data_IF_441602489124
#
_entry.id   IF_441602489124
#
_cell.length_a   1.000
_cell.length_b   1.000
_cell.length_c   1.000
_cell.angle_alpha   90.00
_cell.angle_beta   90.00
_cell.angle_gamma   90.00
#
_symmetry.space_group_name_H-M   'P 1'
#
loop_
_entity.id
_entity.type
_entity.pdbx_description
1 polymer ?
#
# COMPACT_ATOMS: atom_id res chain seq x y z
N UNK A 1 -8.51 6.71 -16.91
CA UNK A 1 -8.47 6.05 -18.08
C UNK A 1 -9.63 5.74 -19.22
N UNK A 2 -9.65 5.85 -19.85
CA UNK A 2 -10.78 5.69 -20.95
C UNK A 2 -10.75 4.51 -21.47
N UNK A 3 -11.92 3.54 -21.94
CA UNK A 3 -11.29 1.84 -22.62
C UNK A 3 -12.92 2.54 -23.92
N UNK A 4 -12.11 2.04 -24.82
CA UNK A 4 -12.59 2.19 -26.56
C UNK A 4 -13.24 1.06 -27.13
N UNK A 5 -14.08 0.49 -27.70
CA UNK A 5 -14.09 -0.13 -28.75
C UNK A 5 -13.11 -0.44 -29.74
N UNK A 6 -11.53 -0.37 -29.69
CA UNK A 6 -10.44 -0.51 -30.88
C UNK A 6 -10.05 -1.95 -30.79
N UNK A 7 -9.44 -2.11 -32.13
CA UNK A 7 -8.58 -3.30 -32.20
C UNK A 7 -7.67 -3.22 -31.27
N UNK A 8 -7.53 -4.49 -30.61
CA UNK A 8 -6.43 -4.89 -29.01
C UNK A 8 -4.92 -5.02 -30.30
N UNK A 9 -4.17 -4.27 -29.56
CA UNK A 9 -2.52 -4.14 -30.16
C UNK A 9 -1.89 -5.11 -28.86
N UNK A 10 -0.72 -6.15 -29.18
CA UNK A 10 0.68 -5.98 -28.32
C UNK A 10 0.71 -5.08 -27.49
N UNK A 11 0.50 -6.02 -25.99
CA UNK A 11 0.53 -5.53 -25.13
C UNK A 11 -0.31 -4.50 -24.37
N UNK A 12 -1.46 -4.42 -25.24
CA UNK A 12 -2.57 -3.65 -24.80
C UNK A 12 -3.43 -4.73 -23.58
N UNK A 13 -3.72 -3.13 -22.65
CA UNK A 13 -4.38 -3.71 -21.65
C UNK A 13 -6.12 -3.96 -22.27
N UNK A 14 -6.98 -5.02 -21.88
CA UNK A 14 -7.82 -5.30 -22.43
C UNK A 14 -8.95 -5.37 -21.36
N UNK A 15 -10.46 -5.15 -21.50
CA UNK A 15 -11.23 -5.52 -20.47
C UNK A 15 -12.37 -6.16 -21.28
N UNK A 16 -13.30 -6.63 -20.59
CA UNK A 16 -14.66 -7.35 -21.47
C UNK A 16 -15.96 -7.53 -20.17
N UNK A 17 -16.81 -6.89 -20.44
CA UNK A 17 -17.87 -7.19 -19.54
C UNK A 17 -18.88 -7.98 -19.13
N UNK A 18 -18.80 -8.09 -17.86
CA UNK A 18 -19.50 -9.71 -17.48
C UNK A 18 -20.79 -9.01 -16.27
N UNK A 19 -21.42 -9.60 -16.50
CA UNK A 19 -22.98 -8.58 -15.80
C UNK A 19 -22.76 -7.34 -15.10
N UNK A 20 -22.17 -7.12 -13.96
CA UNK A 20 -22.00 -5.83 -13.17
C UNK A 20 -20.31 -5.06 -13.15
N UNK A 21 -19.56 -6.16 -13.70
CA UNK A 21 -18.15 -6.16 -13.43
C UNK A 21 -17.82 -6.46 -15.14
N UNK A 22 -16.35 -5.88 -14.74
CA UNK A 22 -15.69 -5.80 -15.94
C UNK A 22 -14.51 -7.02 -15.41
N UNK A 23 -14.18 -7.66 -16.38
CA UNK A 23 -13.10 -8.71 -16.11
C UNK A 23 -11.58 -8.13 -16.90
N UNK A 24 -10.42 -8.41 -16.84
CA UNK A 24 -9.57 -7.80 -17.67
C UNK A 24 -8.32 -8.66 -17.95
N UNK A 25 -7.76 -7.94 -19.17
CA UNK A 25 -6.62 -9.14 -19.07
C UNK A 25 -5.21 -8.42 -20.39
N UNK A 26 -4.55 -8.60 -20.50
CA UNK A 26 -3.23 -8.25 -21.17
C UNK A 26 -3.10 -9.11 -22.68
N UNK A 27 -3.28 -8.65 -23.54
CA UNK A 27 -3.41 -9.21 -25.14
C UNK A 27 -2.02 -8.78 -25.63
N UNK A 28 -2.02 -10.28 -26.42
CA UNK A 28 -0.26 -10.53 -27.01
C UNK A 28 -0.89 -10.64 -28.39
N UNK A 29 -1.73 -11.49 -28.65
CA UNK A 29 -1.92 -11.48 -29.74
C UNK A 29 -4.03 -12.32 -29.90
N UNK A 30 -4.11 -12.78 -31.09
CA UNK A 30 -5.87 -13.10 -30.88
C UNK A 30 -5.88 -14.57 -30.48
N UNK A 31 -4.55 -15.57 -30.45
CA UNK A 31 -4.40 -16.59 -29.84
C UNK A 31 -4.25 -16.96 -28.22
N UNK A 32 -3.42 -15.63 -27.89
CA UNK A 32 -3.01 -15.34 -26.41
C UNK A 32 -3.63 -14.44 -25.95
N UNK A 33 -4.51 -14.42 -24.99
CA UNK A 33 -4.46 -13.26 -23.84
C UNK A 33 -4.45 -13.51 -22.10
N UNK A 34 -3.33 -12.99 -21.62
CA UNK A 34 -2.71 -13.38 -20.34
C UNK A 34 -3.80 -12.53 -19.10
N UNK A 35 -4.28 -13.24 -18.44
CA UNK A 35 -5.63 -12.77 -17.38
C UNK A 35 -5.23 -13.48 -16.39
N UNK A 36 -5.84 -12.59 -15.21
CA UNK A 36 -5.79 -13.37 -13.33
C UNK A 36 -7.08 -14.23 -13.60
N UNK A 37 -6.92 -15.52 -13.42
CA UNK A 37 -8.57 -16.24 -13.70
C UNK A 37 -9.44 -16.07 -14.86
N UNK A 38 -9.86 -17.10 -15.23
CA UNK A 38 -10.74 -17.34 -16.72
C UNK A 38 -12.33 -16.55 -15.97
N UNK A 39 -12.92 -15.69 -17.01
CA UNK A 39 -14.24 -15.76 -17.36
C UNK A 39 -15.67 -16.51 -16.72
N UNK A 40 -16.24 -16.52 -15.41
CA UNK A 40 -16.73 -17.35 -15.19
C UNK A 40 -18.03 -17.62 -16.25
N UNK A 41 -17.74 -18.98 -16.96
CA UNK A 41 -18.86 -19.01 -18.07
C UNK A 41 -19.99 -20.16 -17.08
N UNK A 42 -19.70 -20.49 -15.93
CA UNK A 42 -21.00 -21.62 -15.18
C UNK A 42 -20.52 -21.01 -13.56
N UNK A 43 -20.29 -20.30 -13.11
CA UNK A 43 -19.71 -19.84 -11.81
C UNK A 43 -18.42 -19.72 -11.18
N UNK A 44 -18.46 -18.82 -10.29
CA UNK A 44 -17.18 -18.73 -9.53
C UNK A 44 -16.54 -19.60 -9.43
N UNK A 45 -15.29 -19.85 -9.97
CA UNK A 45 -13.74 -20.97 -9.38
C UNK A 45 -14.11 -20.35 -7.63
N UNK A 46 -13.23 -21.54 -6.89
CA UNK A 46 -13.11 -21.00 -5.93
C UNK A 46 -12.28 -20.08 -5.97
N UNK A 47 -11.76 -19.40 -5.11
CA UNK A 47 -10.51 -18.48 -5.06
C UNK A 47 -9.12 -19.31 -4.96
N UNK A 48 -9.37 -20.29 -3.98
CA UNK A 48 -7.58 -20.90 -4.42
C UNK A 48 -7.75 -21.79 -5.44
N UNK A 49 -8.56 -21.91 -6.38
CA UNK A 49 -7.89 -22.55 -7.56
C UNK A 49 -7.56 -21.62 -9.11
N UNK A 50 -7.96 -20.13 -8.95
CA UNK A 50 -7.70 -19.19 -9.64
C UNK A 50 -6.57 -18.69 -10.00
N UNK A 51 -5.72 -18.98 -11.32
CA UNK A 51 -4.13 -18.55 -11.45
C UNK A 51 -4.49 -17.86 -12.47
N UNK A 52 -2.80 -16.95 -12.79
CA UNK A 52 -3.28 -16.05 -13.95
C UNK A 52 -2.48 -17.21 -15.24
N UNK A 53 -3.43 -17.39 -16.15
CA UNK A 53 -3.39 -18.26 -16.90
C UNK A 53 -3.35 -17.52 -18.57
N UNK A 54 -3.63 -18.28 -19.77
CA UNK A 54 -3.98 -18.19 -20.98
C UNK A 54 -5.15 -18.83 -21.65
N UNK A 55 -5.78 -17.50 -22.28
CA UNK A 55 -7.10 -18.25 -23.38
C UNK A 55 -6.62 -16.85 -24.22
N UNK A 56 -7.09 -17.84 -25.47
CA UNK A 56 -7.62 -17.00 -26.80
C UNK A 56 -8.76 -15.84 -26.83
N UNK A 57 -8.67 -14.55 -27.58
CA UNK A 57 -9.29 -13.68 -27.33
C UNK A 57 -10.68 -14.08 -27.68
N UNK A 58 -11.09 -14.82 -28.12
CA UNK A 58 -12.82 -15.59 -28.06
C UNK A 58 -13.03 -15.75 -26.87
N UNK A 59 -12.12 -16.96 -26.20
CA UNK A 59 -12.89 -17.25 -24.85
C UNK A 59 -12.72 -15.99 -23.60
N UNK A 60 -11.81 -15.09 -24.14
CA UNK A 60 -11.84 -14.12 -23.03
C UNK A 60 -12.83 -13.07 -23.35
N UNK A 61 -13.17 -12.97 -24.69
CA UNK A 61 -14.55 -12.06 -25.08
C UNK A 61 -15.66 -12.69 -24.38
N UNK A 62 -15.90 -14.25 -24.19
CA UNK A 62 -16.98 -14.33 -23.79
C UNK A 62 -18.37 -13.97 -23.98
N UNK A 63 -18.24 -13.49 -25.62
CA UNK A 63 -19.40 -13.52 -26.01
C UNK A 63 -19.85 -11.63 -26.30
N UNK A 64 -18.74 -11.39 -25.56
CA UNK A 64 -19.06 -9.39 -25.44
C UNK A 64 -17.83 -8.54 -26.21
N UNK A 65 -18.04 -7.44 -26.18
CA UNK A 65 -17.52 -6.61 -26.74
C UNK A 65 -16.12 -7.17 -25.96
N UNK A 66 -14.99 -6.41 -26.59
CA UNK A 66 -13.72 -6.01 -26.11
C UNK A 66 -13.15 -4.81 -26.09
N UNK A 67 -12.82 -4.27 -25.04
CA UNK A 67 -12.75 -2.87 -25.00
C UNK A 67 -11.18 -2.65 -25.04
N UNK A 68 -10.35 -1.92 -25.56
CA UNK A 68 -9.01 -1.16 -24.91
C UNK A 68 -9.18 -0.49 -24.18
N UNK A 69 -7.78 -0.41 -23.73
CA UNK A 69 -7.21 0.82 -22.51
C UNK A 69 -6.76 2.08 -23.34
N UNK A 70 -7.71 3.08 -23.52
CA UNK A 70 -6.61 4.37 -24.23
C UNK A 70 -6.58 4.99 -23.24
N UNK A 71 -5.13 5.06 -22.95
CA UNK A 71 -4.46 6.06 -21.62
C UNK A 71 -4.50 7.59 -21.50
N UNK A 72 -4.64 7.95 -20.58
CA UNK A 72 -4.73 9.82 -20.85
C UNK A 72 -3.22 10.49 -20.76
N UNK A 73 -2.79 11.25 -21.43
CA UNK A 73 -1.49 11.83 -21.30
C UNK A 73 -0.65 11.80 -20.29
N UNK A 74 -1.13 11.59 -19.18
CA UNK A 74 -0.23 10.99 -17.72
C UNK A 74 0.18 9.66 -17.54
N UNK A 75 -1.17 8.76 -18.24
CA UNK A 75 -0.97 7.74 -17.68
C UNK A 75 0.11 6.72 -18.87
N UNK A 76 -0.22 7.76 -19.84
CA UNK A 76 0.50 7.47 -21.57
C UNK A 76 2.27 7.40 -20.95
N UNK A 77 2.71 8.45 -20.49
CA UNK A 77 3.54 8.46 -19.86
C UNK A 77 4.08 7.54 -18.85
N UNK A 78 3.51 7.09 -18.39
CA UNK A 78 3.87 6.30 -17.06
C UNK A 78 3.73 4.53 -17.52
N UNK A 79 2.72 4.20 -18.43
CA UNK A 79 2.80 3.10 -18.69
C UNK A 79 4.21 2.50 -19.68
N UNK A 80 4.21 1.05 -19.23
CA UNK A 80 5.50 0.30 -19.81
C UNK A 80 5.40 0.21 -21.39
N UNK A 81 6.48 0.18 -21.79
CA UNK A 81 6.36 -0.51 -23.69
C UNK A 81 5.59 -1.79 -23.72
N UNK A 82 4.87 -2.16 -24.54
CA UNK A 82 4.22 -3.36 -24.91
C UNK A 82 4.96 -4.44 -24.40
N UNK A 83 6.24 -4.26 -24.68
CA UNK A 83 7.06 -5.98 -24.94
C UNK A 83 7.66 -5.82 -23.50
N UNK A 84 7.36 -4.97 -22.70
CA UNK A 84 7.77 -4.69 -21.19
C UNK A 84 6.24 -5.38 -20.03
N UNK A 85 5.24 -4.86 -20.73
CA UNK A 85 3.99 -5.31 -20.08
C UNK A 85 3.91 -6.91 -20.68
N UNK A 86 4.25 -7.44 -21.54
CA UNK A 86 3.81 -8.55 -22.25
C UNK A 86 4.68 -9.53 -21.31
N UNK A 87 6.13 -9.38 -21.04
CA UNK A 87 7.32 -10.10 -20.31
C UNK A 87 6.36 -10.13 -18.95
N UNK A 88 6.21 -9.05 -18.63
CA UNK A 88 5.66 -8.97 -16.94
C UNK A 88 4.34 -10.19 -17.24
N UNK A 89 3.46 -9.94 -17.80
CA UNK A 89 2.37 -10.72 -17.75
C UNK A 89 2.75 -12.29 -17.92
N UNK A 90 3.65 -12.54 -18.78
CA UNK A 90 4.16 -14.03 -19.31
C UNK A 90 4.93 -14.97 -17.69
N UNK A 91 5.92 -13.72 -17.26
CA UNK A 91 6.77 -14.13 -15.94
C UNK A 91 5.59 -14.41 -14.50
N UNK A 92 4.05 -14.08 -14.89
CA UNK A 92 3.33 -14.48 -13.73
C UNK A 92 2.29 -15.51 -13.97
N UNK A 93 2.35 -16.11 -15.30
CA UNK A 93 1.90 -17.28 -15.61
C UNK A 93 1.65 -18.10 -14.62
N UNK A 94 0.92 -19.10 -13.92
CA UNK A 94 0.96 -20.05 -12.50
C UNK A 94 0.69 -19.67 -11.52
N UNK A 95 0.93 -18.02 -11.27
CA UNK A 95 0.53 -17.55 -10.07
C UNK A 95 -0.78 -17.57 -9.40
N UNK A 96 -1.22 -18.01 -8.14
CA UNK A 96 -2.33 -17.96 -7.43
C UNK A 96 -2.57 -16.90 -6.30
N UNK A 97 -3.58 -17.06 -5.45
CA UNK A 97 -3.67 -15.87 -4.59
C UNK A 97 -5.05 -14.72 -5.21
N UNK A 98 -5.33 -15.19 -6.24
CA UNK A 98 -6.71 -13.88 -6.78
C UNK A 98 -7.66 -13.81 -5.45
N UNK A 99 -7.71 -12.52 -5.13
CA UNK A 99 -8.88 -12.10 -4.18
C UNK A 99 -9.49 -11.18 -5.08
N UNK A 100 -11.17 -10.91 -4.73
CA UNK A 100 -11.55 -10.04 -5.66
C UNK A 100 -11.70 -8.57 -5.12
N UNK A 101 -11.17 -8.40 -3.73
CA UNK A 101 -10.95 -6.85 -3.35
C UNK A 101 -9.82 -6.35 -3.73
N UNK A 102 -8.75 -7.56 -3.49
CA UNK A 102 -6.96 -7.30 -3.02
C UNK A 102 -6.16 -7.50 -4.55
N UNK A 103 -6.67 -8.62 -5.06
CA UNK A 103 -5.29 -9.71 -5.95
C UNK A 103 -6.47 -9.98 -7.14
N UNK A 104 -7.62 -8.79 -7.68
CA UNK A 104 -8.31 -9.40 -8.94
C UNK A 104 -7.68 -9.33 -10.66
N UNK A 105 -8.20 -9.60 -11.39
CA UNK A 105 -7.40 -9.22 -12.86
C UNK A 105 -7.60 -8.04 -13.38
N UNK A 106 -8.10 -6.87 -12.89
CA UNK A 106 -7.44 -5.37 -12.79
C UNK A 106 -7.03 -5.07 -11.96
N UNK A 107 -6.48 -5.58 -11.05
CA UNK A 107 -5.21 -5.27 -10.10
C UNK A 107 -3.84 -6.14 -10.85
N UNK A 108 -4.53 -7.19 -11.63
CA UNK A 108 -3.21 -7.48 -12.39
C UNK A 108 -3.07 -6.76 -13.99
N UNK A 109 -3.47 -6.49 -14.47
CA UNK A 109 -4.06 -5.89 -15.84
C UNK A 109 -2.55 -4.85 -15.42
N UNK A 110 -3.01 -3.90 -14.89
CA UNK A 110 -2.92 -2.73 -14.34
C UNK A 110 -1.04 -3.01 -13.34
N UNK A 111 -0.86 -3.63 -12.63
CA UNK A 111 0.80 -3.81 -12.49
C UNK A 111 1.36 -4.25 -13.71
N UNK A 112 0.69 -5.06 -14.75
CA UNK A 112 1.33 -5.10 -15.66
C UNK A 112 2.15 -4.01 -16.50
N UNK A 113 0.96 -3.43 -16.91
CA UNK A 113 0.78 -1.96 -17.55
C UNK A 113 1.90 -0.76 -17.40
N UNK A 114 1.19 -0.89 -15.71
CA UNK A 114 2.07 0.49 -15.25
C UNK A 114 2.92 0.37 -13.76
N UNK A 115 3.05 -1.32 -13.72
CA UNK A 115 3.99 -1.70 -12.54
C UNK A 115 3.45 -1.31 -10.91
N UNK A 116 1.93 -1.44 -10.93
CA UNK A 116 1.30 -0.71 -9.95
C UNK A 116 0.07 -2.09 -9.84
N UNK A 117 -0.59 -1.70 -8.58
CA UNK A 117 -1.83 -3.20 -8.46
C UNK A 117 -3.00 -1.63 -8.23
N UNK A 118 -4.26 -1.75 -9.01
CA UNK A 118 -5.16 -0.78 -9.33
C UNK A 118 -6.25 -1.59 -9.62
N UNK A 119 -7.61 -0.80 -9.05
CA UNK A 119 -8.62 -1.41 -9.55
C UNK A 119 -9.55 -0.65 -8.75
N UNK A 120 -10.17 -0.24 -10.10
CA UNK A 120 -11.55 0.91 -9.77
C UNK A 120 -12.69 0.22 -9.36
N UNK A 121 -13.08 -0.88 -10.09
CA UNK A 121 -14.44 -1.88 -9.72
C UNK A 121 -14.06 -2.21 -7.96
N UNK A 122 -13.11 -1.99 -7.43
CA UNK A 122 -12.87 -2.11 -5.96
C UNK A 122 -12.54 -0.99 -5.27
N UNK A 123 -12.28 0.30 -5.89
CA UNK A 123 -12.39 1.57 -5.34
C UNK A 123 -13.59 1.93 -5.64
N UNK A 124 -14.68 1.73 -6.32
CA UNK A 124 -15.89 2.07 -6.48
C UNK A 124 -17.06 1.10 -4.79
N UNK A 125 -16.89 -0.30 -5.08
CA UNK A 125 -17.20 -0.53 -4.06
C UNK A 125 -17.11 -0.30 -2.47
N UNK A 126 -15.47 0.65 -2.18
CA UNK A 126 -14.70 1.48 -1.06
C UNK A 126 -15.89 2.75 -0.75
N UNK A 127 -16.09 3.48 -2.03
CA UNK A 127 -16.59 5.08 -2.24
C UNK A 127 -18.09 5.11 -1.69
N UNK A 128 -19.16 4.00 -1.80
CA UNK A 128 -20.18 4.04 -1.20
C UNK A 128 -20.44 4.93 0.13
N UNK A 129 -19.15 5.56 0.33
CA UNK A 129 -19.09 6.32 1.64
C UNK A 129 -19.64 6.63 3.05
N UNK A 130 -20.15 4.97 2.98
CA UNK A 130 -20.55 4.27 4.56
C UNK A 130 -18.98 3.87 5.10
N UNK A 131 -17.80 3.45 4.73
CA UNK A 131 -16.91 2.91 5.07
C UNK A 131 -15.37 3.28 5.19
N UNK A 132 -14.89 3.91 6.26
CA UNK A 132 -13.37 4.34 6.43
C UNK A 132 -12.97 3.76 5.85
N UNK A 133 -12.03 4.23 5.22
CA UNK A 133 -10.81 3.70 4.21
C UNK A 133 -9.03 3.86 5.19
N UNK A 134 -8.53 3.08 5.26
CA UNK A 134 -6.85 3.15 5.97
C UNK A 134 -5.93 1.95 4.80
N UNK A 135 -5.46 2.58 3.88
CA UNK A 135 -4.44 1.86 3.30
C UNK A 135 -3.07 2.00 3.85
N UNK A 136 -1.75 1.04 4.07
CA UNK A 136 -1.24 1.44 4.67
C UNK A 136 0.32 0.52 3.48
N UNK A 137 0.97 1.00 3.45
CA UNK A 137 2.17 0.83 2.28
C UNK A 137 3.30 0.61 3.01
N UNK A 138 4.14 -0.80 2.79
CA UNK A 138 5.29 -1.14 2.71
C UNK A 138 6.32 -1.34 2.28
N UNK A 139 7.10 -0.61 1.74
CA UNK A 139 8.26 -0.99 0.71
C UNK A 139 9.94 -1.13 1.31
N UNK A 140 10.36 -2.34 0.69
CA UNK A 140 11.86 -1.81 1.23
C UNK A 140 12.35 -1.19 0.24
N UNK A 141 13.50 -0.16 0.19
CA UNK A 141 13.92 0.85 -0.85
C UNK A 141 15.84 0.56 -0.66
N UNK A 142 16.11 0.62 -1.69
CA UNK A 142 15.92 1.49 -3.14
C UNK A 142 14.65 0.90 -3.52
N UNK A 143 13.96 1.45 -4.19
CA UNK A 143 12.81 1.38 -5.44
C UNK A 143 12.33 2.13 -6.31
N UNK A 144 12.18 1.74 -7.71
CA UNK A 144 12.41 2.74 -8.66
C UNK A 144 11.46 3.61 -8.75
N UNK A 145 11.88 5.03 -8.70
CA UNK A 145 11.49 5.89 -8.65
C UNK A 145 10.84 6.73 -9.87
N UNK A 146 9.26 7.24 -9.73
CA UNK A 146 8.78 8.28 -10.59
C UNK A 146 9.02 9.74 -10.51
N UNK A 147 9.70 10.35 -10.99
CA UNK A 147 10.00 12.04 -11.00
C UNK A 147 10.30 12.70 -9.30
N UNK A 148 11.33 12.98 -9.75
CA UNK A 148 11.56 13.84 -8.42
C UNK A 148 11.05 15.18 -8.41
N UNK A 149 10.27 15.78 -9.33
CA UNK A 149 9.49 16.72 -9.14
C UNK A 149 8.31 16.70 -8.08
N UNK A 150 8.48 15.48 -7.49
CA UNK A 150 7.16 15.48 -6.67
C UNK A 150 7.41 16.22 -5.36
N UNK A 151 8.85 16.37 -4.49
CA UNK A 151 8.86 16.87 -3.62
C UNK A 151 8.22 18.85 -3.58
N UNK A 152 7.54 19.05 -2.76
CA UNK A 152 7.66 20.63 -1.96
C UNK A 152 8.83 20.99 -1.69
N UNK A 153 9.36 22.24 -2.18
CA UNK A 153 10.32 22.76 -1.86
C UNK A 153 11.20 22.80 -0.35
N UNK A 154 10.58 22.77 0.56
CA UNK A 154 10.84 22.82 2.07
C UNK A 154 11.20 21.41 2.14
N UNK A 155 10.50 20.57 1.98
CA UNK A 155 10.68 19.15 1.61
C UNK A 155 12.14 18.69 1.31
N UNK A 156 12.34 19.01 0.27
CA UNK A 156 13.77 18.89 -0.84
C UNK A 156 14.52 19.53 0.68
N UNK A 157 14.66 21.21 0.99
CA UNK A 157 15.37 20.95 1.90
C UNK A 157 15.44 20.55 2.82
N UNK A 158 14.50 20.19 3.50
CA UNK A 158 14.96 19.03 4.98
C UNK A 158 15.88 17.58 4.48
N UNK A 159 15.05 17.56 3.49
CA UNK A 159 16.15 16.19 3.15
C UNK A 159 17.58 16.34 2.94
N UNK A 160 17.76 17.29 1.70
CA UNK A 160 19.18 17.93 1.46
C UNK A 160 19.92 18.24 2.87
N UNK A 161 19.34 18.70 4.12
CA UNK A 161 20.01 18.88 4.95
C UNK A 161 20.37 18.04 5.63
N UNK A 162 20.17 16.41 5.68
CA UNK A 162 20.38 15.62 6.90
C UNK A 162 21.89 15.27 6.43
N UNK A 163 22.43 15.22 7.68
CA UNK A 163 24.02 14.59 7.72
C UNK A 163 24.20 13.20 7.51
N UNK A 164 23.20 12.58 7.81
CA UNK A 164 23.31 10.91 7.22
C UNK A 164 22.84 10.42 5.75
N UNK A 165 23.57 9.74 5.21
CA UNK A 165 23.34 9.46 4.01
C UNK A 165 21.76 8.43 4.51
N UNK A 166 21.90 7.47 4.84
CA UNK A 166 20.54 6.65 5.03
C UNK A 166 19.50 7.56 5.76
N UNK A 167 19.79 8.25 6.91
CA UNK A 167 18.41 9.37 7.13
C UNK A 167 17.79 10.12 5.79
N UNK A 168 18.51 9.92 5.15
CA UNK A 168 18.03 10.89 3.65
C UNK A 168 17.54 10.71 2.79
N UNK A 169 18.14 9.22 2.31
CA UNK A 169 17.58 8.00 1.69
C UNK A 169 15.92 7.42 2.13
N UNK A 170 16.13 7.25 4.05
CA UNK A 170 14.80 7.19 4.50
C UNK A 170 13.60 8.21 3.75
N UNK A 171 14.12 9.50 4.00
CA UNK A 171 13.36 10.53 3.97
C UNK A 171 12.89 11.22 2.55
N UNK A 172 13.89 10.36 1.53
CA UNK A 172 13.50 10.78 0.74
C UNK A 172 12.23 9.57 -0.20
N UNK A 173 12.76 8.15 0.30
CA UNK A 173 12.10 6.96 -0.45
C UNK A 173 10.35 7.18 0.46
N UNK A 174 10.37 7.28 1.91
CA UNK A 174 9.04 7.08 2.57
C UNK A 174 7.96 8.43 1.90
N UNK A 175 8.96 9.48 0.99
CA UNK A 175 8.40 10.10 0.22
C UNK A 175 7.27 10.05 -0.87
N UNK A 176 8.45 9.23 -1.50
CA UNK A 176 8.11 8.75 -2.96
C UNK A 176 6.88 7.50 -2.90
N UNK A 177 6.88 7.20 -1.94
CA UNK A 177 5.92 6.27 -1.52
C UNK A 177 4.84 6.30 -1.56
N UNK A 178 4.57 7.99 -0.27
CA UNK A 178 4.01 8.31 -0.09
C UNK A 178 2.78 8.98 -1.35
N UNK A 179 3.63 9.69 -2.29
CA UNK A 179 2.62 9.93 -4.41
C UNK A 179 2.28 8.72 -4.61
N UNK A 180 2.64 7.38 -4.56
CA UNK A 180 2.04 6.27 -4.77
C UNK A 180 1.03 6.21 -4.33
N UNK A 181 0.93 6.11 -2.24
CA UNK A 181 -0.18 5.55 -1.64
C UNK A 181 -1.63 6.82 -1.95
N UNK A 182 -1.24 7.92 -1.66
CA UNK A 182 -1.88 8.47 -2.44
C UNK A 182 -2.61 8.57 -3.40
N UNK A 183 -2.32 8.26 -4.46
CA UNK A 183 -2.80 7.94 -5.80
C UNK A 183 -3.26 7.15 -6.02
N UNK A 184 -2.45 5.95 -5.45
CA UNK A 184 -3.13 4.71 -5.54
C UNK A 184 -4.91 4.27 -4.63
N UNK A 185 -4.57 4.86 -3.08
CA UNK A 185 -6.07 5.00 -2.38
C UNK A 185 -6.86 6.39 -2.96
N UNK A 186 -6.31 7.20 -3.41
CA UNK A 186 -6.99 8.51 -3.59
C UNK A 186 -7.74 9.29 -4.67
N UNK A 187 -6.52 8.49 -5.66
CA UNK A 187 -6.35 8.92 -6.81
C UNK A 187 -5.95 11.08 -6.72
N UNK A 188 -5.17 11.32 -5.81
CA UNK A 188 -4.47 12.73 -5.38
C UNK A 188 -3.14 12.18 -5.41
N UNK A 189 -2.37 13.50 -6.28
CA UNK A 189 -1.31 13.31 -6.95
C UNK A 189 -0.25 14.53 -5.74
N UNK A 190 0.52 14.02 -4.85
CA UNK A 190 1.16 14.94 -4.17
C UNK A 190 0.90 16.68 -4.30
N UNK A 191 1.54 16.84 -5.75
CA UNK A 191 1.76 18.30 -6.44
C UNK A 191 0.18 19.00 -6.05
N UNK A 192 -0.82 18.26 -6.41
CA UNK A 192 -1.94 18.44 -6.70
C UNK A 192 -2.43 18.94 -4.81
N UNK A 193 -2.38 17.97 -4.02
CA UNK A 193 -3.03 18.33 -2.26
C UNK A 193 -2.22 19.12 -2.30
N UNK A 194 -1.23 19.69 -2.02
CA UNK A 194 -0.55 20.97 -1.97
C UNK A 194 -0.05 20.77 -0.72
N UNK A 195 0.94 19.75 -0.04
CA UNK A 195 1.34 19.32 1.01
C UNK A 195 2.20 20.73 1.73
N UNK A 196 1.59 20.70 2.92
CA UNK A 196 2.71 21.67 4.25
C UNK A 196 2.49 21.24 5.02
N UNK A 197 3.62 22.17 6.17
CA UNK A 197 3.90 21.68 7.14
C UNK A 197 3.58 22.48 8.26
N UNK A 198 2.39 22.08 9.02
CA UNK A 198 1.91 23.00 10.49
C UNK A 198 2.14 22.12 11.60
N UNK A 199 2.41 22.99 12.55
CA UNK A 199 3.22 22.55 14.05
C UNK A 199 4.26 21.52 14.39
N UNK A 200 5.12 21.52 12.99
CA UNK A 200 5.80 20.03 12.82
C UNK A 200 5.39 18.90 11.72
N UNK A 201 4.29 19.11 11.51
CA UNK A 201 3.65 17.35 10.99
C UNK A 201 3.42 18.34 9.36
N UNK A 202 3.35 17.28 8.57
CA UNK A 202 2.96 17.27 7.38
C UNK A 202 1.86 16.97 6.68
N UNK A 203 0.91 17.99 6.53
CA UNK A 203 -0.31 17.77 6.08
C UNK A 203 -0.69 17.90 4.18
N UNK A 204 -1.81 17.26 3.44
CA UNK A 204 -2.12 17.41 2.80
C UNK A 204 -3.72 17.74 2.79
N UNK A 205 -4.11 18.54 1.33
CA UNK A 205 -5.47 18.29 1.00
C UNK A 205 -6.24 16.65 0.51
N UNK A 206 -7.27 16.68 1.12
CA UNK A 206 -8.04 15.15 0.32
C UNK A 206 -7.88 13.81 1.08
N UNK A 207 -6.36 13.87 2.07
CA UNK A 207 -6.69 12.69 2.80
C UNK A 207 -5.34 13.39 3.84
N UNK A 208 -5.67 12.25 4.75
CA UNK A 208 -4.57 12.01 5.81
C UNK A 208 -3.38 10.96 5.66
N UNK A 209 -2.75 11.43 6.75
CA UNK A 209 -1.50 10.79 6.15
C UNK A 209 -0.31 10.51 6.88
N UNK A 210 -0.09 9.35 7.08
CA UNK A 210 1.64 9.32 8.56
C UNK A 210 2.50 8.36 8.08
N UNK A 211 3.60 8.59 8.43
CA UNK A 211 5.03 8.47 7.94
C UNK A 211 5.50 7.55 8.73
N UNK A 212 6.43 6.43 8.45
CA UNK A 212 7.38 5.17 9.60
C UNK A 212 8.62 5.29 9.08
N UNK A 213 9.19 4.51 9.26
CA UNK A 213 10.70 3.78 8.49
C UNK A 213 10.90 2.81 9.12
N UNK A 214 12.01 2.33 9.10
CA UNK A 214 13.01 1.16 10.01
C UNK A 214 13.54 0.08 9.18
N UNK A 215 14.93 -0.21 9.71
CA UNK A 215 15.80 -0.73 8.85
C UNK A 215 15.87 -0.43 7.39
N UNK A 216 15.49 -1.15 6.66
CA UNK A 216 15.16 -0.90 5.18
C UNK A 216 14.37 -0.59 4.55
N UNK A 217 13.17 -0.11 5.52
CA UNK A 217 11.77 -0.19 4.46
C UNK A 217 10.95 1.18 5.21
N UNK A 218 10.33 1.58 4.59
CA UNK A 218 9.69 2.78 4.58
C UNK A 218 8.30 2.52 4.41
N UNK A 219 7.34 2.64 5.13
CA UNK A 219 6.31 2.72 5.79
C UNK A 219 5.21 4.35 5.61
N UNK A 220 4.20 4.16 4.60
CA UNK A 220 3.08 4.84 4.55
C UNK A 220 1.76 4.25 4.58
N UNK A 221 1.07 5.51 5.85
CA UNK A 221 -0.65 4.98 5.99
C UNK A 221 -1.28 6.14 5.21
N UNK A 222 -2.20 5.93 4.65
CA UNK A 222 -2.99 6.89 3.93
C UNK A 222 -4.41 6.49 4.22
N UNK A 223 -5.52 7.83 4.92
CA UNK A 223 -6.76 7.81 5.27
C UNK A 223 -7.63 8.86 4.86
N UNK A 224 -9.05 8.41 4.88
CA UNK A 224 -10.09 9.38 4.90
C UNK A 224 -10.23 10.18 6.51
N UNK A 225 -9.93 9.47 7.07
CA UNK A 225 -9.91 10.12 8.09
C UNK A 225 -8.44 10.43 9.24
N UNK A 226 -8.45 11.10 10.20
CA UNK A 226 -6.81 11.40 10.97
C UNK A 226 -6.36 9.94 10.98
N UNK A 227 -5.28 9.83 10.96
CA UNK A 227 -4.03 8.37 10.86
C UNK A 227 -2.55 8.95 11.54
N UNK A 228 -2.44 7.81 12.19
CA UNK A 228 -0.97 7.77 13.09
C UNK A 228 -0.37 6.27 12.29
N UNK A 229 0.79 6.15 11.99
CA UNK A 229 1.06 4.76 11.58
C UNK A 229 2.78 4.79 12.21
N UNK A 230 2.88 3.98 12.50
CA UNK A 230 4.52 3.25 13.04
C UNK A 230 4.90 2.16 12.71
N UNK A 231 5.82 1.76 12.11
CA UNK A 231 6.50 0.70 11.74
C UNK A 231 7.96 0.71 12.60
N UNK A 232 8.28 -0.78 13.49
CA UNK A 232 9.64 -0.82 13.98
C UNK A 232 10.02 -1.94 14.33
N UNK A 233 11.17 -2.64 13.77
CA UNK A 233 11.90 -4.03 14.04
C UNK A 233 11.78 -4.23 15.37
N UNK A 234 11.33 -5.61 15.61
CA UNK A 234 10.89 -6.34 17.35
C UNK A 234 12.96 -6.15 17.34
N UNK A 235 13.30 -5.44 18.47
CA UNK A 235 14.50 -5.16 19.24
C UNK A 235 14.59 -6.09 20.41
N UNK A 236 14.25 -6.84 21.25
CA UNK A 236 13.99 -7.20 22.83
C UNK A 236 15.35 -6.33 23.18
N UNK A 237 16.42 -6.62 22.48
CA UNK A 237 17.78 -6.20 23.45
C UNK A 237 17.57 -4.88 23.78
N UNK A 238 17.09 -3.77 23.37
CA UNK A 238 17.11 -2.56 22.98
C UNK A 238 16.08 -2.16 23.77
N UNK A 239 14.82 -2.92 24.33
CA UNK A 239 13.94 -2.58 25.22
C UNK A 239 14.25 -3.08 26.23
N UNK A 240 15.21 -4.02 26.55
CA UNK A 240 15.13 -4.46 27.97
C UNK A 240 16.58 -3.47 28.71
N UNK A 241 17.34 -2.69 27.71
CA UNK A 241 18.34 -1.94 27.91
C UNK A 241 17.89 -0.53 28.34
N UNK A 242 16.51 -0.10 27.55
CA UNK A 242 15.75 1.12 28.26
C UNK A 242 14.90 1.20 29.54
N UNK A 243 14.92 2.52 29.94
CA UNK A 243 14.40 2.42 31.34
C UNK A 243 12.73 2.42 30.97
N UNK A 244 11.73 1.15 31.54
CA UNK A 244 10.43 1.19 30.94
C UNK A 244 9.67 2.48 31.44
N UNK A 245 9.96 2.94 32.87
CA UNK A 245 9.58 4.20 33.40
C UNK A 245 9.27 5.33 32.27
N UNK A 246 10.40 5.40 31.46
CA UNK A 246 9.94 6.35 30.73
C UNK A 246 9.29 6.02 28.71
N UNK A 247 9.09 5.00 29.17
CA UNK A 247 8.44 4.33 27.60
C UNK A 247 6.87 4.06 28.31
N UNK A 248 7.07 3.31 29.65
CA UNK A 248 5.29 3.06 30.03
C UNK A 248 4.83 3.95 31.04
N UNK A 249 3.40 4.35 30.97
CA UNK A 249 2.82 4.72 31.95
C UNK A 249 2.65 3.67 33.48
N UNK A 250 2.27 4.45 34.79
CA UNK A 250 2.05 3.26 35.87
C UNK A 250 1.34 2.22 35.46
N UNK A 251 0.20 2.46 34.80
CA UNK A 251 -0.72 1.47 34.66
C UNK A 251 -0.42 0.33 33.33
N UNK A 252 0.56 0.87 32.83
CA UNK A 252 1.17 -0.19 31.80
C UNK A 252 2.21 -1.10 32.25
N UNK A 253 3.21 -0.77 33.06
CA UNK A 253 4.10 -1.45 33.64
C UNK A 253 3.25 -2.68 34.74
N UNK A 254 2.30 -1.99 35.43
CA UNK A 254 1.82 -2.77 36.60
C UNK A 254 1.29 -4.22 35.68
N UNK A 255 0.88 -3.70 34.18
CA UNK A 255 0.08 -5.17 33.54
C UNK A 255 1.59 -5.33 32.67
N UNK A 256 2.34 -5.20 32.21
CA UNK A 256 3.32 -5.95 31.97
C UNK A 256 3.47 -7.59 32.32
N UNK A 257 3.86 -8.26 31.25
CA UNK A 257 4.54 -9.60 31.94
C UNK A 257 5.65 -9.84 32.77
N UNK A 258 5.72 -10.87 33.85
CA UNK A 258 6.65 -10.93 34.53
C UNK A 258 7.82 -11.24 34.18
N UNK A 259 7.76 -12.33 33.08
CA UNK A 259 9.16 -12.96 32.25
C UNK A 259 8.70 -12.95 30.68
N UNK A 260 9.81 -13.40 30.20
CA UNK A 260 10.24 -13.97 28.84
C UNK A 260 9.62 -12.71 27.70
N UNK A 261 8.13 -12.40 27.87
CA UNK A 261 7.55 -11.13 26.51
C UNK A 261 8.19 -10.03 26.85
N UNK A 262 8.53 -9.32 27.67
CA UNK A 262 8.17 -7.84 28.33
C UNK A 262 9.10 -7.61 27.38
N UNK A 263 9.93 -7.21 27.14
CA UNK A 263 10.71 -6.42 26.14
C UNK A 263 9.85 -6.62 25.35
N UNK A 264 9.38 -7.53 24.26
CA UNK A 264 8.39 -7.19 23.10
C UNK A 264 7.28 -6.66 23.35
N UNK A 265 6.55 -6.78 24.59
CA UNK A 265 5.75 -6.01 24.78
C UNK A 265 5.36 -4.24 24.73
N UNK A 266 7.20 -4.36 25.69
CA UNK A 266 7.42 -2.39 25.90
C UNK A 266 7.60 -2.10 24.05
N UNK A 267 8.16 -3.03 23.43
CA UNK A 267 8.78 -2.21 21.95
C UNK A 267 7.19 -2.54 21.53
N UNK A 268 6.13 -3.41 21.62
CA UNK A 268 4.82 -2.90 20.89
C UNK A 268 4.17 -1.86 21.67
N UNK A 269 4.34 -1.57 22.97
CA UNK A 269 3.48 -0.23 23.38
C UNK A 269 3.98 1.01 22.82
N UNK A 270 5.50 0.99 22.76
CA UNK A 270 7.02 1.95 21.87
C UNK A 270 5.79 2.32 20.88
N UNK A 271 5.89 1.39 19.82
CA UNK A 271 4.86 1.49 18.48
C UNK A 271 3.65 1.92 18.50
N UNK A 272 2.96 1.99 19.27
CA UNK A 272 1.37 2.69 19.76
C UNK A 272 1.75 4.01 20.21
N UNK A 273 2.46 4.39 20.98
CA UNK A 273 3.09 5.51 21.46
C UNK A 273 2.99 6.43 20.32
N UNK A 274 4.45 5.75 19.29
CA UNK A 274 4.84 7.06 18.39
C UNK A 274 3.50 7.22 17.18
N UNK A 275 2.50 6.06 16.77
CA UNK A 275 1.49 6.00 16.25
C UNK A 275 0.68 7.05 16.81
N UNK A 276 0.64 6.79 18.00
CA UNK A 276 -0.97 8.06 18.41
C UNK A 276 0.08 9.41 18.70
N UNK A 277 1.16 9.70 19.00
CA UNK A 277 2.05 10.75 19.01
C UNK A 277 2.03 11.12 17.60
N UNK A 278 2.13 11.02 16.29
CA UNK A 278 2.22 11.24 15.09
C UNK A 278 0.65 11.66 14.84
N UNK A 279 0.11 10.77 15.26
CA UNK A 279 -1.82 11.06 14.97
C UNK A 279 -2.13 12.73 15.29
N UNK A 280 -1.76 12.70 17.13
CA UNK A 280 -2.20 13.79 17.56
C UNK A 280 -1.44 15.08 17.39
N UNK A 281 0.03 14.95 16.09
CA UNK A 281 0.67 15.82 16.66
C UNK A 281 1.33 16.71 17.12
N UNK A 282 2.01 16.11 18.42
CA UNK A 282 2.56 16.46 20.35
C UNK A 282 3.60 17.50 19.45
N UNK A 283 3.94 17.93 20.38
CA UNK A 283 5.36 19.11 20.39
C UNK A 283 6.34 18.16 20.97
N UNK A 284 6.32 17.76 21.78
CA UNK A 284 7.34 16.55 21.96
C UNK A 284 6.57 15.50 22.72
N UNK A 285 7.48 14.23 21.64
CA UNK A 285 7.43 12.55 22.31
C UNK A 285 7.89 12.38 23.79
N UNK A 286 6.57 12.30 24.88
CA UNK A 286 7.10 11.76 26.22
C UNK A 286 6.17 10.50 26.35
N UNK A 287 6.58 9.47 25.75
CA UNK A 287 5.65 7.76 25.50
C UNK A 287 4.80 7.48 27.06
N UNK A 288 6.17 7.73 27.88
CA UNK A 288 5.11 7.41 29.61
C UNK A 288 4.08 8.72 29.80
N UNK A 289 3.77 9.08 29.06
CA UNK A 289 2.43 10.19 29.45
C UNK A 289 1.31 10.26 28.20
N UNK A 290 1.95 9.50 27.27
CA UNK A 290 0.66 8.39 26.47
C UNK A 290 -0.07 7.54 26.53
N UNK A 291 -1.18 8.00 27.29
CA UNK A 291 -2.21 6.54 27.34
C UNK A 291 -3.00 5.76 25.76
N UNK A 292 -2.60 4.57 26.01
CA UNK A 292 -3.17 3.24 25.11
C UNK A 292 -3.83 2.86 25.49
N UNK A 293 -4.85 3.12 26.17
CA UNK A 293 -6.17 2.38 26.40
C UNK A 293 -7.71 3.26 25.76
N UNK A 294 -8.18 2.79 25.14
CA UNK A 294 -9.59 3.20 24.33
C UNK A 294 -8.81 3.97 22.96
N UNK A 295 -7.48 3.96 22.77
CA UNK A 295 -7.30 4.62 21.28
C UNK A 295 -7.62 3.15 20.51
N UNK A 296 -7.96 3.87 18.99
CA UNK A 296 -8.84 2.67 18.24
C UNK A 296 -6.96 2.65 17.60
N UNK A 297 -6.83 1.26 17.26
CA UNK A 297 -5.71 1.15 16.96
C UNK A 297 -5.82 -0.49 16.67
N UNK A 298 -4.55 -0.90 15.53
CA UNK A 298 -4.34 -2.20 15.22
C UNK A 298 -3.17 -2.19 15.20
N UNK A 299 -2.56 -3.10 15.69
CA UNK A 299 -1.35 -3.47 15.92
C UNK A 299 -0.91 -5.23 15.25
N UNK A 300 -0.17 -5.00 14.42
CA UNK A 300 0.47 -6.61 13.77
C UNK A 300 1.43 -6.55 13.69
N UNK A 301 2.13 -8.01 14.04
CA UNK A 301 3.67 -8.66 13.96
C UNK A 301 3.50 -8.62 12.01
N UNK A 302 4.58 -8.28 11.59
CA UNK A 302 4.90 -8.45 10.32
C UNK A 302 6.44 -9.48 10.03
N UNK A 303 6.43 -10.30 9.11
CA UNK A 303 7.30 -11.33 9.12
C UNK A 303 8.14 -10.83 7.75
N UNK A 304 9.34 -10.09 7.72
CA UNK A 304 10.41 -9.95 6.53
C UNK A 304 11.65 -10.51 6.37
N UNK A 305 12.30 -11.08 5.74
CA UNK A 305 13.54 -11.34 5.32
C UNK A 305 13.87 -12.09 6.42
N UNK A 306 12.87 -13.03 7.61
CA UNK A 306 12.87 -13.69 8.50
C UNK A 306 13.15 -12.86 10.18
N UNK A 307 13.19 -11.34 9.72
CA UNK A 307 13.06 -10.42 10.74
C UNK A 307 11.43 -10.42 10.99
N UNK A 308 10.89 -9.40 12.48
CA UNK A 308 9.91 -8.92 12.52
C UNK A 308 9.93 -7.64 13.40
N UNK A 309 8.65 -7.30 12.59
CA UNK A 309 8.04 -5.67 12.89
C UNK A 309 6.65 -5.58 13.90
N UNK A 310 7.08 -4.48 14.34
CA UNK A 310 5.48 -4.37 14.86
C UNK A 310 5.13 -3.15 13.37
N UNK A 311 3.78 -3.11 13.11
CA UNK A 311 3.09 -2.08 12.17
C UNK A 311 1.90 -1.51 13.07
N UNK A 312 2.07 -0.87 13.53
CA UNK A 312 0.77 -0.27 14.49
C UNK A 312 0.55 0.93 13.76
N UNK A 313 -1.11 1.13 13.70
CA UNK A 313 -1.90 2.39 12.72
C UNK A 313 -3.08 2.66 14.31
N UNK A 314 -2.90 3.98 14.52
CA UNK A 314 -4.17 4.85 15.35
C UNK A 314 -4.94 5.63 14.44
N UNK A 315 -6.09 5.58 14.57
CA UNK A 315 -6.75 6.63 14.17
C UNK A 315 -8.35 6.05 13.99
N UNK A 316 -9.62 6.59 13.54
CA UNK A 316 -11.06 6.63 13.34
C UNK A 316 -11.22 5.25 12.32
N UNK A 317 -9.88 4.70 11.45
CA UNK A 317 -10.15 4.18 10.28
C UNK A 317 -9.02 2.78 11.37
N UNK A 318 -8.61 2.68 11.96
CA UNK A 318 -7.53 1.82 12.00
C UNK A 318 -7.68 0.44 12.06
N UNK A 319 -9.04 0.38 12.76
CA UNK A 319 -9.63 -2.04 12.59
C UNK A 319 -9.76 -2.05 11.19
N UNK A 320 -9.41 -1.04 10.42
CA UNK A 320 -10.24 -1.39 9.06
C UNK A 320 -8.92 -1.25 8.04
N UNK A 321 -7.78 -1.35 8.66
CA UNK A 321 -6.55 -1.13 7.71
C UNK A 321 -6.37 -2.19 6.83
N UNK A 322 -5.75 -2.02 5.50
CA UNK A 322 -5.13 -2.44 4.67
C UNK A 322 -3.77 -2.37 4.39
N UNK A 323 -3.11 -3.64 4.77
CA UNK A 323 -1.76 -3.44 4.05
C UNK A 323 -1.36 -4.28 2.61
N UNK A 324 -0.89 -3.14 2.09
CA UNK A 324 -0.13 -3.39 0.89
C UNK A 324 1.57 -2.74 0.76
N UNK A 325 1.93 -4.79 0.68
CA UNK A 325 3.18 -4.68 1.01
C UNK A 325 3.85 -5.21 -0.55
N UNK A 326 5.07 -5.27 -0.49
CA UNK A 326 5.93 -5.50 -1.98
C UNK A 326 5.87 -7.35 -1.55
N UNK A 327 6.20 -8.17 -2.52
CA UNK A 327 5.88 -10.07 -2.34
C UNK A 327 6.44 -10.80 -1.10
N UNK A 328 7.32 -10.05 -0.60
CA UNK A 328 8.36 -10.75 0.56
C UNK A 328 7.74 -10.66 2.13
N UNK A 329 6.72 -9.70 2.09
CA UNK A 329 6.05 -9.32 3.16
C UNK A 329 5.35 -10.15 3.48
N UNK A 330 5.38 -11.28 4.74
CA UNK A 330 3.83 -11.83 5.89
C UNK A 330 3.55 -10.91 6.40
N UNK A 331 2.01 -10.98 6.49
CA UNK A 331 1.29 -10.89 7.91
C UNK A 331 1.00 -11.83 8.45
N UNK A 332 0.75 -11.60 9.84
CA UNK A 332 0.50 -12.92 10.94
C UNK A 332 -1.23 -12.82 10.30
N UNK A 333 -1.86 -14.49 10.12
CA UNK A 333 -3.14 -13.96 10.01
C UNK A 333 -4.13 -14.10 11.45
#
# INVERSE_FOLDING_TARGET
MKFLLNDPKFGDMIRVKIDDFYHYGIFVDDDTVIQFGKPPVNGFAKQSEVSVCTTDLTEFSCGTFVEVAEPENRERKARRKPKAVVEFAKSRIGETGYHILHNNCEHFAYECAYGYKYSEQTDEVRKDGSTPVCDVYVRRFPFACVDEKIYPKLRLKEILACRSEKVREEKFYVWKLLEEALFRSFRLHLKKCKPKKEGGKWTCKGAYFSLSHSGDFVCVAVSDQPVGVDFEKIDEKRFQELPENKICTEKELAALPTSGERAREINKLWTVKEAAFKLENGKAFLPHTIETDGVLKSAKALHVDGEEYFLTVVGGAAERTKIIADGDIKTEK
#
